data_IF_119021362480
#
_entry.id   IF_119021362480
#
_cell.length_a   1.000
_cell.length_b   1.000
_cell.length_c   1.000
_cell.angle_alpha   90.00
_cell.angle_beta   90.00
_cell.angle_gamma   90.00
#
_symmetry.space_group_name_H-M   'P 1'
#
loop_
_entity.id
_entity.type
_entity.pdbx_description
1 polymer ?
#
# COMPACT_ATOMS: atom_id res chain seq x y z
N UNK A 1 10.15 12.69 14.76
CA UNK A 1 8.54 11.67 13.73
C UNK A 1 8.27 12.93 13.28
N UNK A 2 8.41 12.16 11.71
CA UNK A 2 7.70 13.78 11.10
C UNK A 2 6.34 13.46 11.12
N UNK A 3 5.60 14.44 10.92
CA UNK A 3 4.03 15.22 11.48
C UNK A 3 3.42 14.97 10.05
N UNK A 4 2.43 14.06 9.45
CA UNK A 4 1.56 14.55 7.92
C UNK A 4 0.32 15.10 8.32
N UNK A 5 1.02 15.99 7.57
CA UNK A 5 -0.67 16.62 7.18
C UNK A 5 -1.48 16.02 6.18
N UNK A 6 -1.02 14.91 5.67
CA UNK A 6 -1.74 14.29 4.57
C UNK A 6 -1.58 12.93 4.22
N UNK A 7 -2.53 12.01 4.03
CA UNK A 7 -2.48 10.56 4.11
C UNK A 7 -2.80 10.14 2.72
N UNK A 8 -2.01 9.44 2.19
CA UNK A 8 -2.18 8.68 0.74
C UNK A 8 -2.54 7.37 0.91
N UNK A 9 -3.18 6.60 -0.20
CA UNK A 9 -3.69 4.83 -0.31
C UNK A 9 -3.53 5.05 -1.51
N UNK A 10 -2.66 3.39 -2.28
CA UNK A 10 -2.77 3.31 -3.61
C UNK A 10 -3.33 1.97 -3.45
N UNK A 11 -4.12 1.75 -4.58
CA UNK A 11 -4.87 0.58 -4.70
C UNK A 11 -4.34 0.02 -6.18
N UNK A 12 -3.41 -1.35 -6.02
CA UNK A 12 -2.16 -1.82 -7.39
C UNK A 12 -3.22 -2.65 -7.65
N UNK A 13 -4.54 -3.20 -7.60
CA UNK A 13 -5.29 -4.33 -7.52
C UNK A 13 -5.80 -3.65 -9.90
N UNK A 14 -5.26 -4.60 -10.02
CA UNK A 14 -5.20 -4.87 -11.63
C UNK A 14 -6.13 -5.62 -12.00
N UNK A 15 -7.80 -5.52 -12.17
CA UNK A 15 -9.01 -6.57 -12.59
C UNK A 15 -8.43 -6.40 -14.20
N UNK A 16 -8.54 -7.93 -14.27
CA UNK A 16 -8.18 -8.30 -16.10
C UNK A 16 -7.51 -7.82 -17.12
N UNK A 17 -6.63 -6.32 -16.42
CA UNK A 17 -5.79 -5.60 -17.17
C UNK A 17 -4.68 -5.24 -16.27
N UNK A 18 -3.57 -5.95 -15.60
CA UNK A 18 -3.00 -5.14 -14.56
C UNK A 18 -2.20 -3.68 -15.56
N UNK A 19 -2.54 -3.61 -14.07
CA UNK A 19 -1.75 -1.84 -13.86
C UNK A 19 -2.14 -0.83 -15.17
N UNK A 20 -3.73 -1.08 -15.87
CA UNK A 20 -4.16 -0.43 -16.55
C UNK A 20 -5.14 0.97 -16.35
N UNK A 21 -5.45 0.50 -14.83
CA UNK A 21 -5.97 1.91 -13.98
C UNK A 21 -5.39 1.43 -12.26
N UNK A 22 -4.85 2.05 -11.70
CA UNK A 22 -5.04 2.23 -10.36
C UNK A 22 -5.89 3.06 -9.72
N UNK A 23 -5.87 3.03 -8.92
CA UNK A 23 -6.47 4.31 -7.72
C UNK A 23 -5.37 4.77 -6.86
N UNK A 24 -5.74 6.08 -6.41
CA UNK A 24 -5.40 6.93 -5.81
C UNK A 24 -5.97 7.87 -5.00
N UNK A 25 -5.96 7.87 -3.57
CA UNK A 25 -6.92 8.36 -2.51
C UNK A 25 -5.82 9.29 -1.86
N UNK A 26 -6.24 10.77 -1.41
CA UNK A 26 -5.56 11.37 -0.88
C UNK A 26 -6.78 11.82 0.11
N UNK A 27 -6.20 12.31 1.69
CA UNK A 27 -7.48 12.36 2.81
C UNK A 27 -6.29 13.58 3.84
N UNK A 28 -6.75 13.69 4.39
CA UNK A 28 -6.36 14.89 5.49
C UNK A 28 -6.72 14.76 6.67
N UNK A 29 -6.10 14.72 8.00
CA UNK A 29 -7.11 15.05 9.51
C UNK A 29 -7.84 16.03 9.58
N UNK A 30 -9.63 15.51 9.94
CA UNK A 30 -10.61 16.98 10.31
C UNK A 30 -11.60 16.41 11.20
N UNK A 31 -11.30 16.74 12.65
CA UNK A 31 -11.95 16.61 13.64
C UNK A 31 -11.61 15.54 13.87
N UNK A 32 -10.47 14.59 14.43
CA UNK A 32 -10.38 13.45 14.79
C UNK A 32 -10.46 12.37 13.34
N UNK A 33 -11.13 12.62 12.66
CA UNK A 33 -11.05 11.63 11.06
C UNK A 33 -10.92 12.19 10.34
N UNK A 34 -10.58 11.02 9.25
CA UNK A 34 -9.78 10.98 7.80
C UNK A 34 -10.86 11.87 6.99
N UNK A 35 -10.80 12.88 6.25
CA UNK A 35 -11.38 13.36 5.40
C UNK A 35 -10.76 13.33 3.60
N UNK A 36 -11.63 12.46 2.95
CA UNK A 36 -10.82 12.27 1.49
C UNK A 36 -10.99 13.41 0.51
N UNK A 37 -10.13 14.16 0.39
CA UNK A 37 -9.92 15.31 -0.46
C UNK A 37 -9.74 14.99 -1.88
N UNK A 38 -9.07 13.98 -2.31
CA UNK A 38 -9.25 13.12 -3.67
C UNK A 38 -8.92 12.23 -3.71
N UNK A 39 -9.79 11.50 -4.64
CA UNK A 39 -9.93 10.10 -4.86
C UNK A 39 -9.68 9.84 -6.59
N UNK A 40 -9.10 9.53 -7.46
CA UNK A 40 -8.55 8.90 -8.69
C UNK A 40 -7.97 7.77 -9.14
N UNK A 41 -8.52 7.58 -10.92
CA UNK A 41 -7.72 6.63 -11.29
C UNK A 41 -6.39 7.27 -11.83
N UNK A 42 -5.25 6.66 -11.43
CA UNK A 42 -3.75 7.17 -11.92
C UNK A 42 -3.73 6.41 -12.94
N UNK A 43 -2.99 6.90 -14.30
CA UNK A 43 -2.40 5.82 -15.29
C UNK A 43 -0.99 5.15 -14.19
N UNK A 44 -0.50 3.71 -14.73
CA UNK A 44 0.58 3.57 -13.82
C UNK A 44 2.16 4.04 -14.48
N UNK A 45 3.07 3.72 -14.16
CA UNK A 45 4.62 3.99 -13.98
C UNK A 45 5.03 6.06 -13.66
N UNK A 46 4.98 6.57 -14.86
CA UNK A 46 5.66 8.00 -14.44
C UNK A 46 4.86 8.43 -13.70
N UNK A 47 2.87 8.58 -14.28
CA UNK A 47 2.10 9.45 -13.72
C UNK A 47 2.19 9.26 -12.31
N UNK A 48 2.00 7.36 -11.43
CA UNK A 48 2.27 7.30 -10.48
C UNK A 48 3.26 7.52 -9.58
N UNK A 49 4.59 7.69 -10.41
CA UNK A 49 6.02 7.63 -9.43
C UNK A 49 5.87 9.38 -9.42
N UNK A 50 5.49 10.47 -9.93
CA UNK A 50 4.98 11.65 -10.11
C UNK A 50 4.46 12.38 -8.97
N UNK A 51 2.87 11.11 -9.27
CA UNK A 51 1.86 11.68 -8.03
C UNK A 51 2.39 11.89 -6.77
N UNK A 52 2.90 10.51 -6.45
CA UNK A 52 3.43 9.85 -5.35
C UNK A 52 4.42 10.87 -4.31
N UNK A 53 5.14 10.87 -5.40
CA UNK A 53 6.46 12.33 -5.32
C UNK A 53 6.04 13.71 -4.83
N UNK A 54 5.38 13.93 -5.57
CA UNK A 54 4.96 15.56 -5.21
C UNK A 54 3.79 15.92 -5.97
N UNK A 55 2.85 15.47 -7.25
CA UNK A 55 1.70 15.52 -8.11
C UNK A 55 0.19 15.68 -6.50
N UNK A 56 0.61 15.09 -6.20
CA UNK A 56 -0.89 15.03 -4.94
C UNK A 56 -0.73 16.49 -4.62
N UNK A 57 -0.03 17.64 -4.01
CA UNK A 57 0.11 18.61 -3.47
C UNK A 57 -1.03 19.20 -4.28
N UNK A 58 -0.64 19.72 -5.98
CA UNK A 58 -1.04 20.43 -6.97
C UNK A 58 -2.84 20.34 -6.48
N UNK A 59 -3.01 18.71 -6.54
CA UNK A 59 -4.42 18.52 -6.51
C UNK A 59 -5.15 18.74 -5.06
N UNK A 60 -4.77 18.67 -3.80
CA UNK A 60 -5.29 19.21 -2.51
C UNK A 60 -5.05 20.35 -2.42
N UNK A 61 -4.25 21.37 -3.19
CA UNK A 61 -3.95 22.56 -2.19
C UNK A 61 -2.57 22.58 -1.69
N UNK A 62 -1.88 21.73 -0.81
CA UNK A 62 -0.96 21.80 -0.22
C UNK A 62 0.17 22.77 -0.55
N UNK A 63 0.71 23.12 0.73
CA UNK A 63 2.39 23.79 1.05
C UNK A 63 3.11 23.18 0.71
N UNK A 64 4.56 23.85 0.26
CA UNK A 64 6.01 22.91 -0.34
C UNK A 64 6.67 22.20 1.39
N UNK A 65 5.87 22.50 2.38
CA UNK A 65 6.18 22.07 3.89
C UNK A 65 5.48 20.86 4.05
N UNK A 66 4.56 20.38 3.70
CA UNK A 66 3.46 19.48 4.06
C UNK A 66 4.16 17.96 3.87
N UNK A 67 4.05 17.51 4.56
CA UNK A 67 3.89 15.88 4.30
C UNK A 67 3.14 14.86 4.19
N UNK A 68 3.16 13.66 3.29
CA UNK A 68 2.36 12.65 3.25
C UNK A 68 3.04 11.33 3.88
N UNK A 69 1.64 10.45 4.23
CA UNK A 69 2.03 9.20 4.32
C UNK A 69 1.13 8.54 3.59
N UNK A 70 1.81 7.43 2.44
CA UNK A 70 1.03 6.74 1.98
C UNK A 70 0.75 5.31 2.49
N UNK A 71 -0.24 4.47 2.09
CA UNK A 71 -0.50 3.53 2.26
C UNK A 71 -0.36 2.52 0.89
N UNK A 72 0.08 1.51 0.48
CA UNK A 72 0.35 1.10 -0.57
C UNK A 72 -0.11 -0.59 -0.53
N UNK A 73 -1.42 -0.88 -1.35
CA UNK A 73 -1.51 -1.94 -1.81
C UNK A 73 -1.34 -2.92 -2.78
N UNK A 74 0.37 -3.37 -2.17
CA UNK A 74 0.77 -4.46 -2.95
C UNK A 74 2.20 -4.71 -1.49
N UNK A 75 3.01 -5.84 -2.26
CA UNK A 75 4.04 -6.44 -1.19
C UNK A 75 5.14 -5.64 -1.70
N UNK A 76 5.78 -5.13 -0.42
CA UNK A 76 7.19 -4.25 -0.83
C UNK A 76 8.94 -5.22 -0.95
N UNK A 77 8.10 -6.49 0.13
CA UNK A 77 9.00 -7.68 -0.11
C UNK A 77 8.55 -8.98 -0.59
N UNK A 78 9.58 -9.61 -0.63
CA UNK A 78 9.34 -10.60 -1.08
C UNK A 78 9.85 -11.77 -0.21
N UNK A 79 9.62 -12.96 -0.18
CA UNK A 79 10.42 -14.32 0.99
C UNK A 79 11.79 -14.42 0.83
N UNK A 80 12.44 -14.39 1.70
CA UNK A 80 13.94 -14.24 2.02
C UNK A 80 14.34 -15.05 1.12
N UNK A 81 13.78 -16.56 0.85
CA UNK A 81 14.81 -17.41 0.05
C UNK A 81 14.64 -17.06 -1.52
N UNK A 82 13.90 -16.10 -2.18
CA UNK A 82 13.91 -15.14 -3.26
C UNK A 82 15.38 -13.87 -3.02
N UNK A 83 15.66 -13.71 -2.01
CA UNK A 83 16.68 -12.73 -1.71
C UNK A 83 18.01 -13.57 -2.15
N UNK A 84 17.71 -15.10 -1.28
CA UNK A 84 19.23 -16.04 -1.27
C UNK A 84 19.34 -16.13 -2.36
N UNK A 85 18.45 -16.22 -3.45
CA UNK A 85 19.05 -16.52 -5.10
C UNK A 85 19.01 -15.71 -5.73
N UNK A 86 19.03 -14.48 -5.86
CA UNK A 86 19.77 -13.06 -6.56
C UNK A 86 20.76 -12.85 -5.61
N UNK A 87 20.76 -13.03 -4.61
CA UNK A 87 22.06 -12.46 -3.62
C UNK A 87 23.65 -12.73 -3.60
N UNK A 88 22.90 -14.16 -4.33
CA UNK A 88 24.45 -15.30 -3.88
C UNK A 88 26.01 -15.09 -4.89
N UNK A 89 26.65 -14.74 -4.39
CA UNK A 89 27.20 -14.95 -3.13
C UNK A 89 27.69 -14.05 -1.59
N UNK A 90 26.32 -13.00 -1.69
CA UNK A 90 26.36 -12.30 -0.91
C UNK A 90 25.61 -12.00 0.02
N UNK A 91 25.61 -11.39 1.31
CA UNK A 91 24.16 -11.39 2.15
C UNK A 91 22.77 -10.60 1.40
N UNK A 92 21.99 -11.12 1.36
CA UNK A 92 20.71 -10.32 0.20
C UNK A 92 19.83 -9.13 1.26
N UNK A 93 20.32 -8.07 0.30
CA UNK A 93 19.69 -6.54 0.77
C UNK A 93 18.66 -6.49 -0.14
N UNK A 94 17.36 -5.63 -0.06
CA UNK A 94 16.31 -5.59 -0.25
C UNK A 94 16.46 -4.79 -1.71
N UNK A 95 17.37 -3.85 -1.29
CA UNK A 95 17.78 -2.65 -2.48
C UNK A 95 18.78 -3.71 -3.98
N UNK A 96 19.20 -4.24 -4.00
CA UNK A 96 19.35 -5.34 -4.78
C UNK A 96 18.05 -6.32 -5.21
N UNK A 97 17.33 -6.97 -4.39
CA UNK A 97 16.44 -7.87 -5.29
C UNK A 97 14.93 -6.72 -5.68
N UNK A 98 15.13 -5.47 -5.15
CA UNK A 98 14.08 -4.71 -6.20
C UNK A 98 14.87 -3.98 -7.47
N UNK A 99 16.26 -3.75 -7.74
CA UNK A 99 17.23 -3.41 -8.35
C UNK A 99 16.70 -5.16 -9.73
N UNK A 100 16.72 -6.16 -8.90
CA UNK A 100 17.13 -7.81 -9.78
C UNK A 100 15.77 -7.60 -10.72
N UNK A 101 14.49 -7.18 -9.88
CA UNK A 101 12.91 -7.28 -10.32
C UNK A 101 12.88 -6.19 -11.09
N UNK A 102 13.28 -4.65 -11.06
CA UNK A 102 13.48 -3.35 -11.94
C UNK A 102 13.75 -4.02 -12.98
N UNK A 103 14.62 -4.78 -13.49
CA UNK A 103 15.78 -4.74 -15.03
C UNK A 103 15.01 -6.19 -15.62
N UNK A 104 14.21 -6.63 -14.81
CA UNK A 104 13.59 -7.63 -15.78
C UNK A 104 11.76 -8.11 -15.85
N UNK A 105 11.35 -8.48 -16.82
CA UNK A 105 9.60 -8.66 -16.73
C UNK A 105 9.19 -9.49 -15.35
N UNK A 106 8.14 -9.51 -15.20
CA UNK A 106 7.43 -9.76 -14.02
C UNK A 106 7.60 -11.27 -14.46
N UNK A 107 7.57 -12.14 -15.56
CA UNK A 107 7.58 -13.48 -16.10
C UNK A 107 8.87 -14.56 -15.94
N UNK A 108 9.64 -13.79 -16.27
CA UNK A 108 11.31 -13.89 -16.08
C UNK A 108 11.89 -14.31 -14.44
N UNK A 109 11.60 -13.10 -13.82
CA UNK A 109 11.39 -12.96 -12.08
C UNK A 109 11.32 -14.37 -11.47
N UNK A 110 9.68 -14.40 -11.53
CA UNK A 110 8.72 -15.45 -11.79
C UNK A 110 9.09 -16.56 -12.04
N UNK A 111 9.97 -16.92 -13.41
CA UNK A 111 10.47 -18.44 -13.56
C UNK A 111 11.90 -18.74 -13.04
N UNK A 112 12.83 -17.52 -12.94
CA UNK A 112 13.56 -17.87 -11.52
C UNK A 112 13.26 -18.30 -10.74
N UNK A 113 12.29 -18.40 -10.19
CA UNK A 113 11.53 -18.98 -9.00
C UNK A 113 10.53 -19.42 -8.74
N UNK A 114 10.11 -20.94 -9.72
CA UNK A 114 8.86 -21.59 -9.50
C UNK A 114 8.37 -22.12 -8.52
N UNK A 115 9.12 -22.64 -7.62
CA UNK A 115 8.82 -23.03 -6.25
C UNK A 115 8.27 -22.25 -5.28
N UNK A 116 8.65 -20.72 -5.45
CA UNK A 116 7.98 -19.49 -4.82
C UNK A 116 6.71 -18.78 -4.92
N UNK A 117 5.87 -19.87 -5.63
CA UNK A 117 4.78 -19.51 -5.97
C UNK A 117 3.50 -19.48 -4.62
N UNK A 118 3.91 -20.10 -4.33
CA UNK A 118 3.01 -20.44 -2.93
C UNK A 118 3.74 -19.73 -1.35
N UNK A 119 5.25 -19.14 -1.23
CA UNK A 119 5.92 -19.18 -0.27
C UNK A 119 5.41 -17.66 0.36
N UNK A 120 4.90 -17.82 1.44
CA UNK A 120 4.78 -16.39 2.04
C UNK A 120 6.01 -15.89 2.26
N UNK A 121 6.37 -14.70 2.77
CA UNK A 121 7.26 -14.06 3.86
C UNK A 121 6.60 -14.34 5.03
N UNK A 122 7.40 -14.35 5.75
CA UNK A 122 7.27 -14.76 7.38
C UNK A 122 6.21 -13.85 7.83
N UNK A 123 6.35 -12.61 7.58
CA UNK A 123 5.94 -11.56 8.47
C UNK A 123 4.36 -11.16 7.74
N UNK A 124 4.37 -12.58 7.04
CA UNK A 124 2.43 -12.45 6.08
C UNK A 124 1.67 -12.75 7.04
N UNK A 125 0.49 -11.95 7.54
CA UNK A 125 -0.67 -12.21 8.30
C UNK A 125 -1.57 -11.98 7.91
N UNK A 126 -3.27 -12.10 8.42
CA UNK A 126 -4.30 -11.50 8.27
C UNK A 126 -4.69 -12.44 6.67
N UNK A 127 -4.17 -13.54 6.00
CA UNK A 127 -4.58 -14.00 4.85
C UNK A 127 -4.41 -13.43 3.94
N UNK A 128 -2.74 -12.29 3.73
CA UNK A 128 -2.37 -12.37 2.86
C UNK A 128 -1.88 -13.25 1.59
N UNK A 129 -2.01 -12.76 0.24
CA UNK A 129 -1.52 -13.68 -0.68
C UNK A 129 -0.20 -13.51 -0.96
N UNK A 130 0.32 -15.05 -1.21
CA UNK A 130 1.93 -14.92 -1.50
C UNK A 130 2.66 -14.35 -2.76
N UNK A 131 3.49 -13.39 -2.82
CA UNK A 131 3.93 -12.50 -3.20
C UNK A 131 3.89 -12.96 -4.71
N UNK A 132 4.47 -13.99 -4.70
CA UNK A 132 4.65 -14.63 -6.55
C UNK A 132 3.24 -15.42 -6.89
N UNK A 133 1.97 -15.47 -6.20
CA UNK A 133 0.97 -16.21 -6.21
C UNK A 133 0.51 -15.87 -8.09
N UNK A 134 -0.17 -16.83 -8.57
CA UNK A 134 -0.70 -16.46 -10.32
C UNK A 134 -1.36 -15.39 -10.40
N UNK A 135 -2.02 -15.26 -9.18
CA UNK A 135 -3.34 -14.14 -8.83
C UNK A 135 -2.76 -12.43 -9.18
N UNK A 136 -1.20 -12.36 -8.71
CA UNK A 136 -0.77 -11.19 -8.23
C UNK A 136 0.77 -10.98 -9.05
N UNK A 137 1.48 -11.15 -8.77
CA UNK A 137 2.91 -11.93 -9.35
C UNK A 137 2.79 -10.44 -10.09
N UNK A 138 2.27 -10.44 -11.19
CA UNK A 138 2.65 -9.18 -12.00
C UNK A 138 2.42 -7.85 -11.23
N UNK A 139 1.29 -7.89 -10.44
CA UNK A 139 1.66 -6.48 -9.45
C UNK A 139 2.45 -5.92 -8.46
N UNK A 140 2.81 -7.30 -7.81
CA UNK A 140 3.85 -7.41 -7.23
C UNK A 140 4.97 -7.13 -7.48
N UNK A 141 5.46 -7.14 -8.82
CA UNK A 141 6.81 -7.27 -9.59
C UNK A 141 7.02 -5.71 -10.08
N UNK A 142 5.87 -5.73 -10.47
CA UNK A 142 5.56 -4.31 -11.19
C UNK A 142 5.64 -3.09 -9.95
N UNK A 143 5.39 -3.02 -8.83
CA UNK A 143 5.64 -2.75 -7.54
C UNK A 143 6.46 -2.52 -7.16
N UNK A 144 7.74 -3.47 -7.49
CA UNK A 144 8.71 -3.58 -6.93
C UNK A 144 9.70 -2.72 -7.74
N UNK A 145 9.19 -2.91 -9.01
CA UNK A 145 9.99 -1.94 -10.07
C UNK A 145 9.61 -0.11 -9.20
N UNK A 146 8.18 0.12 -9.43
CA UNK A 146 7.83 1.38 -9.00
C UNK A 146 8.72 1.76 -7.78
N UNK A 147 8.91 0.69 -6.54
CA UNK A 147 9.48 0.92 -5.92
C UNK A 147 10.80 1.39 -5.82
N UNK A 148 11.77 0.36 -6.31
CA UNK A 148 13.43 0.89 -7.04
C UNK A 148 13.23 1.99 -7.68
N UNK A 149 12.40 2.56 -8.51
CA UNK A 149 12.15 3.69 -9.28
C UNK A 149 12.06 5.00 -8.09
N UNK A 150 11.46 4.82 -7.03
CA UNK A 150 11.00 6.19 -6.58
C UNK A 150 11.69 6.12 -5.15
N UNK A 151 12.61 5.12 -4.45
CA UNK A 151 13.69 5.15 -3.84
C UNK A 151 14.72 5.94 -3.93
N UNK A 152 15.21 6.18 -5.10
CA UNK A 152 16.24 6.98 -5.79
C UNK A 152 15.77 8.64 -6.13
N UNK A 153 14.30 8.72 -5.48
CA UNK A 153 13.84 10.06 -4.86
C UNK A 153 14.18 10.78 -3.66
N UNK A 154 14.87 11.91 -3.05
CA UNK A 154 15.39 12.31 -2.33
C UNK A 154 14.69 12.65 -1.32
N UNK A 155 13.36 13.07 -1.18
CA UNK A 155 12.46 13.39 -0.46
C UNK A 155 11.00 12.34 0.00
N UNK A 156 11.87 11.34 -0.64
CA UNK A 156 11.22 9.73 -0.42
C UNK A 156 11.56 8.84 0.51
N UNK A 157 10.64 7.83 1.55
CA UNK A 157 11.31 7.46 2.62
C UNK A 157 10.36 6.18 2.21
N UNK A 158 10.84 4.71 2.22
CA UNK A 158 9.99 3.59 2.28
C UNK A 158 10.32 2.51 3.38
N UNK A 159 8.86 2.41 3.96
CA UNK A 159 9.37 2.10 5.70
C UNK A 159 9.12 0.75 5.29
N UNK A 160 10.08 -0.75 6.22
CA UNK A 160 10.85 -0.54 6.68
C UNK A 160 11.98 -0.41 5.34
N UNK A 161 12.18 -1.07 4.68
CA UNK A 161 12.85 -1.22 3.57
C UNK A 161 14.07 -0.45 2.99
N UNK A 162 13.89 0.93 3.14
CA UNK A 162 14.60 1.84 2.62
C UNK A 162 14.28 3.07 3.45
N UNK A 163 14.53 3.21 4.37
CA UNK A 163 13.85 4.86 5.66
C UNK A 163 15.13 5.69 5.11
N UNK A 164 14.25 7.05 5.25
CA UNK A 164 14.84 8.25 5.20
C UNK A 164 14.59 9.14 6.33
N UNK A 165 15.57 9.75 6.57
CA UNK A 165 15.11 10.33 7.91
C UNK A 165 15.07 11.97 7.32
N UNK A 166 13.56 11.88 7.49
CA UNK A 166 13.55 13.63 6.75
C UNK A 166 12.59 14.00 5.94
N UNK A 167 12.57 12.74 5.20
CA UNK A 167 11.80 12.48 3.98
C UNK A 167 10.26 13.51 4.58
N UNK A 168 9.56 13.93 3.13
CA UNK A 168 8.34 14.63 3.20
C UNK A 168 7.27 13.64 2.60
N UNK A 169 7.41 12.78 1.89
CA UNK A 169 6.97 11.67 1.30
C UNK A 169 7.29 10.51 1.58
N UNK A 170 7.07 9.40 2.83
CA UNK A 170 6.62 8.42 3.55
C UNK A 170 5.60 7.44 2.82
N UNK A 171 6.04 5.94 2.67
CA UNK A 171 5.49 5.04 2.06
C UNK A 171 5.36 3.91 3.03
N UNK A 172 4.23 3.21 3.16
CA UNK A 172 4.39 1.96 4.01
C UNK A 172 3.42 0.72 2.97
N UNK A 173 3.45 -0.26 3.16
CA UNK A 173 2.83 -1.45 2.98
C UNK A 173 1.50 -1.85 3.65
N UNK A 174 0.44 -1.88 2.93
CA UNK A 174 -0.60 -1.94 3.53
C UNK A 174 -1.42 -3.41 2.86
N UNK A 175 -2.47 -3.62 3.69
CA UNK A 175 -3.38 -4.77 3.20
C UNK A 175 -4.84 -4.91 3.15
N UNK A 176 -5.33 -3.36 2.42
CA UNK A 176 -6.94 -3.13 2.68
C UNK A 176 -8.24 -4.16 2.96
N UNK A 177 -7.90 -5.45 2.36
CA UNK A 177 -8.77 -5.79 2.35
C UNK A 177 -8.92 -7.24 3.44
N UNK A 178 -7.47 -7.15 4.17
CA UNK A 178 -7.34 -7.41 6.08
C UNK A 178 -7.82 -6.29 6.57
N UNK A 179 -7.90 -5.43 6.50
CA UNK A 179 -7.63 -4.31 7.49
C UNK A 179 -9.18 -3.85 7.18
N UNK A 180 -10.10 -4.32 6.26
CA UNK A 180 -11.73 -3.59 5.96
C UNK A 180 -12.37 -5.31 6.94
N UNK A 181 -11.79 -5.84 7.27
CA UNK A 181 -12.13 -7.16 8.12
C UNK A 181 -12.05 -6.52 9.49
N UNK A 182 -10.86 -6.28 9.76
CA UNK A 182 -10.47 -5.62 11.37
C UNK A 182 -11.63 -5.21 11.43
N UNK A 183 -11.86 -3.93 10.79
CA UNK A 183 -12.69 -2.57 10.98
C UNK A 183 -14.05 -2.68 11.16
N UNK A 184 -14.41 -3.68 10.77
CA UNK A 184 -16.12 -4.46 10.71
C UNK A 184 -16.36 -4.02 9.46
N UNK A 185 -15.47 -2.95 7.98
CA UNK A 185 -16.14 -2.80 7.03
C UNK A 185 -16.55 -3.78 6.45
N UNK A 186 -17.46 -4.38 5.97
CA UNK A 186 -17.68 -4.85 5.42
C UNK A 186 -17.46 -5.37 4.03
N UNK A 187 -16.89 -6.08 3.03
CA UNK A 187 -16.34 -6.20 1.85
C UNK A 187 -17.97 -7.50 1.44
N UNK A 188 -18.35 -6.63 0.17
CA UNK A 188 -19.41 -7.57 -0.36
C UNK A 188 -18.80 -7.32 -1.81
N UNK A 189 -19.43 -8.26 -2.76
CA UNK A 189 -19.60 -8.31 -4.61
C UNK A 189 -20.91 -6.64 -4.67
N UNK A 190 -20.46 -6.06 -5.51
CA UNK A 190 -21.83 -5.04 -6.02
C UNK A 190 -22.79 -5.48 -5.76
N UNK A 191 -23.46 -4.49 -5.34
CA UNK A 191 -24.86 -4.77 -4.52
C UNK A 191 -26.34 -5.43 -5.56
N UNK A 192 -26.32 -6.77 -5.48
CA UNK A 192 -27.04 -7.62 -5.78
C UNK A 192 -28.33 -6.94 -5.51
N UNK A 193 -28.87 -6.39 -4.32
CA UNK A 193 -30.06 -6.12 -3.71
C UNK A 193 -29.86 -4.53 -3.49
N UNK A 194 -30.92 -3.50 -3.53
CA UNK A 194 -31.40 -2.55 -3.35
C UNK A 194 -30.43 -1.67 -2.29
N UNK A 195 -30.80 -2.80 -0.66
CA UNK A 195 -30.47 -2.21 0.20
C UNK A 195 -29.03 -2.09 0.46
N UNK A 196 -28.13 -3.06 -0.25
CA UNK A 196 -26.75 -3.34 0.28
C UNK A 196 -25.48 -2.11 -0.29
N UNK A 197 -26.49 -1.59 -1.18
CA UNK A 197 -25.87 -0.24 -1.74
C UNK A 197 -25.69 0.62 -1.09
N UNK A 198 -26.89 0.66 0.25
CA UNK A 198 -27.04 1.73 1.31
C UNK A 198 -25.88 1.55 2.56
N UNK A 199 -25.77 0.00 2.61
CA UNK A 199 -25.07 -0.35 3.63
C UNK A 199 -23.13 0.00 3.33
N UNK A 200 -23.47 0.51 2.70
CA UNK A 200 -21.87 0.27 2.20
C UNK A 200 -20.81 1.57 3.17
N UNK A 201 -21.94 2.89 2.28
CA UNK A 201 -21.15 4.53 2.32
C UNK A 201 -21.41 4.08 4.51
N UNK A 202 -22.49 3.49 4.85
CA UNK A 202 -22.62 3.77 6.59
C UNK A 202 -21.75 2.88 6.80
N UNK A 203 -20.80 1.96 5.95
CA UNK A 203 -19.51 1.15 6.66
C UNK A 203 -18.16 2.23 6.94
N UNK A 204 -17.93 3.09 5.79
CA UNK A 204 -16.88 3.82 5.66
C UNK A 204 -16.81 4.96 7.01
N UNK A 205 -18.29 5.66 7.28
CA UNK A 205 -18.46 7.01 7.67
C UNK A 205 -17.94 6.87 9.26
N UNK A 206 -17.80 5.80 9.57
CA UNK A 206 -17.58 6.04 11.09
C UNK A 206 -15.90 6.30 11.57
N UNK A 207 -15.43 6.09 10.43
CA UNK A 207 -13.69 6.52 10.31
C UNK A 207 -13.51 7.13 9.19
N UNK A 208 -14.04 7.82 8.07
CA UNK A 208 -14.17 8.57 7.31
C UNK A 208 -14.79 9.64 6.54
N UNK A 209 -14.87 10.43 6.23
CA UNK A 209 -15.57 11.71 5.59
C UNK A 209 -14.88 11.87 4.17
N UNK A 210 -15.76 12.62 3.10
CA UNK A 210 -15.40 12.87 2.00
C UNK A 210 -15.98 14.23 1.48
N UNK A 211 -14.83 14.91 1.19
CA UNK A 211 -15.07 16.28 0.97
C UNK A 211 -15.95 16.41 -0.45
N UNK A 212 -16.10 15.61 -1.17
CA UNK A 212 -17.34 16.10 -2.13
C UNK A 212 -17.87 14.49 -2.32
N UNK A 213 -19.50 15.00 -2.37
CA UNK A 213 -20.30 13.39 -2.31
C UNK A 213 -19.86 12.22 -3.88
N UNK A 214 -19.56 12.98 -4.38
CA UNK A 214 -18.80 12.04 -5.98
C UNK A 214 -18.20 11.27 -5.33
N UNK A 215 -17.08 11.52 -4.53
CA UNK A 215 -16.03 10.37 -3.86
C UNK A 215 -16.75 9.87 -3.00
N UNK A 216 -17.50 9.65 -2.21
CA UNK A 216 -18.32 8.55 -1.42
C UNK A 216 -18.95 7.96 -2.69
N UNK A 217 -19.23 8.51 -3.42
CA UNK A 217 -20.00 7.23 -4.62
C UNK A 217 -19.17 6.48 -5.07
N UNK A 218 -18.09 6.90 -5.81
CA UNK A 218 -17.12 6.14 -6.45
C UNK A 218 -16.81 5.22 -5.36
N UNK A 219 -16.08 5.48 -4.14
CA UNK A 219 -15.41 4.30 -3.32
C UNK A 219 -16.92 3.88 -2.97
N UNK A 220 -18.20 3.99 -2.92
CA UNK A 220 -19.04 2.82 -2.47
C UNK A 220 -19.42 2.34 -3.55
N UNK A 221 -19.23 2.45 -4.91
CA UNK A 221 -19.22 1.57 -5.99
C UNK A 221 -18.38 0.60 -7.00
N UNK A 222 -16.77 1.39 -6.80
CA UNK A 222 -15.78 0.89 -7.53
C UNK A 222 -15.05 0.10 -6.05
N UNK A 223 -14.69 -1.35 -6.26
CA UNK A 223 -14.05 -1.81 -5.30
C UNK A 223 -12.20 -1.16 -5.43
N UNK A 224 -11.55 -1.06 -6.29
CA UNK A 224 -10.68 -0.35 -6.70
C UNK A 224 -9.96 1.41 -5.78
N UNK A 225 -11.26 1.78 -6.06
CA UNK A 225 -11.63 2.73 -5.31
C UNK A 225 -11.64 3.02 -3.92
N UNK A 226 -12.35 1.97 -3.49
CA UNK A 226 -13.12 1.68 -2.33
C UNK A 226 -11.50 1.26 -1.51
N UNK A 227 -10.32 0.51 -1.89
CA UNK A 227 -9.50 -0.44 -1.38
C UNK A 227 -8.52 1.06 -1.53
N UNK A 228 -8.09 1.78 -2.00
CA UNK A 228 -7.21 2.75 -2.00
C UNK A 228 -7.82 3.84 -1.09
N UNK A 229 -9.20 3.89 -0.70
CA UNK A 229 -9.85 4.77 0.55
C UNK A 229 -9.23 4.33 1.82
N UNK A 230 -9.14 2.55 1.89
CA UNK A 230 -9.04 2.03 2.89
C UNK A 230 -7.68 1.87 2.82
N UNK A 231 -6.42 2.08 2.06
CA UNK A 231 -5.38 2.08 2.33
C UNK A 231 -4.86 3.34 3.11
N UNK A 232 -5.55 4.64 2.30
CA UNK A 232 -5.34 5.59 2.92
C UNK A 232 -5.45 5.88 4.56
N UNK A 233 -7.06 4.90 4.86
CA UNK A 233 -7.51 5.33 6.80
C UNK A 233 -6.13 4.29 7.12
N UNK A 234 -5.46 3.00 6.47
CA UNK A 234 -4.80 3.03 7.31
C UNK A 234 -3.24 3.03 7.36
N UNK A 235 -3.00 4.38 6.28
CA UNK A 235 -2.05 5.45 6.93
C UNK A 235 -2.24 6.16 7.82
N UNK A 236 -3.07 6.95 7.71
CA UNK A 236 -4.10 7.73 8.92
C UNK A 236 -4.12 6.99 10.15
N UNK A 237 -4.48 5.86 10.44
CA UNK A 237 -4.30 5.33 11.93
C UNK A 237 -2.89 4.97 11.86
N UNK A 238 -1.79 4.20 11.47
CA UNK A 238 -0.71 4.09 11.49
C UNK A 238 0.40 5.77 12.00
N UNK A 239 -0.42 6.32 11.52
CA UNK A 239 0.62 7.94 11.98
C UNK A 239 1.95 7.52 13.04
N UNK A 240 1.09 7.29 14.18
CA UNK A 240 1.31 7.53 15.01
C UNK A 240 1.91 5.98 15.48
N UNK A 241 2.07 4.92 15.20
CA UNK A 241 2.87 3.53 15.34
C UNK A 241 3.28 3.05 13.99
N UNK A 242 4.23 3.89 13.68
CA UNK A 242 5.20 3.12 12.24
C UNK A 242 6.43 2.05 12.15
N UNK A 243 6.37 2.10 13.62
CA UNK A 243 7.75 0.54 14.11
C UNK A 243 7.01 -0.13 14.60
N UNK A 244 6.15 -1.50 14.03
CA UNK A 244 5.01 -2.38 14.55
C UNK A 244 6.01 -3.28 14.16
N UNK A 245 7.16 -3.59 14.27
CA UNK A 245 7.65 -5.33 13.84
C UNK A 245 6.73 -5.80 15.53
N UNK A 246 6.79 -5.29 16.42
CA UNK A 246 6.58 -5.41 17.79
C UNK A 246 5.28 -6.44 17.57
N UNK A 247 4.50 -6.77 16.50
CA UNK A 247 3.33 -7.64 16.46
C UNK A 247 3.49 -8.74 15.68
N UNK A 248 4.89 -8.94 15.11
CA UNK A 248 5.47 -10.08 14.62
C UNK A 248 5.78 -11.32 15.27
N UNK A 249 6.31 -10.71 16.74
CA UNK A 249 6.83 -11.91 17.32
C UNK A 249 8.67 -11.86 17.21
N UNK A 250 9.29 -12.99 17.37
CA UNK A 250 10.56 -13.03 17.08
C UNK A 250 10.85 -13.66 15.51
N UNK A 251 10.78 -12.25 14.64
CA UNK A 251 11.20 -12.13 13.13
C UNK A 251 13.04 -11.74 13.42
N UNK A 252 13.91 -12.35 12.66
CA UNK A 252 15.10 -11.65 13.03
C UNK A 252 14.87 -10.36 12.36
N UNK A 253 15.88 -9.17 13.07
CA UNK A 253 16.05 -7.78 12.04
C UNK A 253 16.00 -8.20 10.65
N UNK A 254 17.24 -8.72 10.44
CA UNK A 254 17.64 -8.53 8.81
C UNK A 254 17.10 -9.42 8.05
N UNK A 255 15.77 -10.54 8.43
CA UNK A 255 14.49 -11.03 7.63
C UNK A 255 13.15 -9.87 7.79
N UNK A 256 13.53 -8.79 9.13
CA UNK A 256 12.42 -7.49 8.62
C UNK A 256 12.70 -6.62 7.52
N UNK A 257 13.72 -6.33 7.57
CA UNK A 257 14.88 -5.42 6.84
C UNK A 257 14.41 -6.32 5.14
N UNK A 258 14.41 -7.51 4.67
CA UNK A 258 14.00 -8.07 3.13
C UNK A 258 12.87 -8.18 2.78
N UNK A 259 11.62 -8.19 3.96
CA UNK A 259 10.62 -8.77 3.67
C UNK A 259 10.06 -8.35 4.22
N UNK A 260 9.69 -7.08 4.75
CA UNK A 260 9.36 -5.76 5.54
C UNK A 260 7.92 -6.38 6.60
N UNK A 261 6.95 -5.92 6.65
CA UNK A 261 5.65 -6.47 7.28
C UNK A 261 4.98 -5.41 6.53
N UNK A 262 3.33 -6.00 6.59
CA UNK A 262 2.16 -5.41 6.31
C UNK A 262 1.77 -4.42 7.50
N UNK A 263 1.64 -3.12 7.37
CA UNK A 263 1.01 -2.67 8.35
C UNK A 263 -0.78 -2.31 8.88
N UNK A 264 -0.66 -2.20 10.40
CA UNK A 264 -2.32 -2.95 10.06
C UNK A 264 -2.82 -1.71 11.04
N UNK A 265 -4.13 -1.30 10.74
CA UNK A 265 -4.92 -0.63 12.43
C UNK A 265 -4.68 -0.26 13.58
N UNK A 266 -4.39 0.24 14.26
CA UNK A 266 -4.05 -0.44 15.60
C UNK A 266 -5.39 -1.16 16.46
N UNK A 267 -5.23 -1.89 17.26
CA UNK A 267 -6.06 -3.05 17.96
C UNK A 267 -7.27 -2.01 18.67
N UNK A 268 -6.20 -1.19 19.12
CA UNK A 268 -7.71 -0.24 20.00
C UNK A 268 -8.64 0.36 18.97
N UNK A 269 -8.78 0.75 17.99
CA UNK A 269 -9.72 0.95 17.17
C UNK A 269 -10.80 -0.42 16.60
N UNK A 270 -10.49 -1.12 16.92
CA UNK A 270 -11.04 -2.70 16.20
C UNK A 270 -12.03 -3.22 16.93
N UNK A 271 -12.42 -2.22 17.89
CA UNK A 271 -13.83 -2.40 19.25
C UNK A 271 -15.35 -1.85 19.24
#
# INVERSE_FOLDING_TARGET
MTDFSYFGGIDFSGAKEPLSNLWAAVGREREGKLEIVSLCPIPFREDLRAHVAEHWRRHVGADEGDAILWGADFPFGLPADAGVRIAAPRTPEWAALAAYVADRPPDEVRGAMPDLHKALRRTDTGGALAPFDMRLYRQTLEGLRFLHELREDAEVSILPQAPRAGAGTVLIEVYPAAAAKELGIRGGRVPSRPGESRARPAALRPFMTFAHPSMEACACTLEDARDACIACLIAFLCRGDLDQPHRLGRVPPETLALEGWIYRPPAAVAG
#
